data_IF_961378603625
#
_entry.id   IF_961378603625
#
_cell.length_a   1.000
_cell.length_b   1.000
_cell.length_c   1.000
_cell.angle_alpha   90.00
_cell.angle_beta   90.00
_cell.angle_gamma   90.00
#
_symmetry.space_group_name_H-M   'P 1'
#
loop_
_entity.id
_entity.type
_entity.pdbx_description
1 polymer ?
#
# COMPACT_ATOMS: atom_id res chain seq x y z
N UNK A 1 2.33 16.75 -6.14
CA UNK A 1 1.14 16.41 -6.02
C UNK A 1 1.36 15.26 -6.96
N UNK A 2 0.99 14.00 -6.97
CA UNK A 2 1.18 12.51 -7.46
C UNK A 2 0.00 11.62 -7.80
N UNK A 3 -1.33 12.40 -7.77
CA UNK A 3 -2.59 11.39 -8.10
C UNK A 3 -1.84 10.52 -9.10
N UNK A 4 -1.15 10.63 -10.25
CA UNK A 4 -0.48 9.90 -10.95
C UNK A 4 0.96 9.08 -11.43
N UNK A 5 0.92 9.05 -9.62
CA UNK A 5 2.50 8.37 -8.81
C UNK A 5 1.92 6.92 -9.11
N UNK A 6 3.07 6.28 -8.95
CA UNK A 6 2.88 4.69 -9.02
C UNK A 6 2.57 3.92 -7.33
N UNK A 7 1.71 3.53 -7.32
CA UNK A 7 1.34 2.51 -6.60
C UNK A 7 2.12 1.58 -6.20
N UNK A 8 3.02 1.53 -5.03
CA UNK A 8 3.92 0.72 -4.97
C UNK A 8 3.33 -0.67 -4.04
N UNK A 9 2.90 -2.09 -4.29
CA UNK A 9 2.30 -3.59 -3.57
C UNK A 9 3.60 -4.09 -3.04
N UNK A 10 3.64 -4.31 -1.72
CA UNK A 10 4.27 -4.78 -0.98
C UNK A 10 3.22 -6.40 -0.99
N UNK A 11 4.42 -7.34 -1.60
CA UNK A 11 3.14 -8.63 -1.66
C UNK A 11 4.15 -10.01 -1.56
N UNK A 12 4.69 -10.87 -1.15
CA UNK A 12 5.73 -11.67 -1.59
C UNK A 12 4.88 -12.84 -2.14
N UNK A 13 3.34 -13.05 -2.01
CA UNK A 13 2.58 -14.21 -2.99
C UNK A 13 2.34 -13.68 -4.55
N UNK A 14 3.31 -14.26 -4.91
CA UNK A 14 3.09 -14.14 -6.99
C UNK A 14 1.40 -13.81 -7.23
N UNK A 15 0.84 -14.76 -7.08
CA UNK A 15 -0.33 -15.47 -7.22
C UNK A 15 -1.01 -13.82 -6.92
N UNK A 16 -0.91 -13.31 -5.59
CA UNK A 16 -1.62 -12.20 -5.08
C UNK A 16 -1.18 -10.89 -6.03
N UNK A 17 0.12 -10.86 -6.09
CA UNK A 17 0.83 -9.86 -7.13
C UNK A 17 0.00 -9.97 -8.83
N UNK A 18 -0.27 -10.66 -8.89
CA UNK A 18 -0.95 -11.04 -10.33
C UNK A 18 -2.94 -10.91 -10.12
N UNK A 19 -2.88 -10.89 -9.26
CA UNK A 19 -4.38 -10.69 -8.87
C UNK A 19 -4.60 -9.04 -8.64
N UNK A 20 -3.65 -8.69 -7.97
CA UNK A 20 -3.85 -6.74 -7.91
C UNK A 20 -3.37 -6.82 -9.48
N UNK A 21 -2.96 -6.51 -10.05
CA UNK A 21 -1.76 -6.66 -11.23
C UNK A 21 -3.07 -6.46 -12.49
N UNK A 22 -4.44 -8.09 -12.18
CA UNK A 22 -5.26 -7.78 -13.40
C UNK A 22 -6.49 -7.04 -12.69
N UNK A 23 -6.16 -6.61 -11.17
CA UNK A 23 -7.69 -5.63 -11.33
C UNK A 23 -7.37 -4.00 -11.62
N UNK A 24 -6.13 -3.94 -11.43
CA UNK A 24 -6.01 -2.49 -11.85
C UNK A 24 -5.77 -2.45 -12.93
N UNK A 25 -5.55 -3.27 -14.09
CA UNK A 25 -5.80 -3.46 -15.31
C UNK A 25 -7.25 -3.11 -15.58
N UNK A 26 -8.34 -4.01 -14.86
CA UNK A 26 -9.51 -3.73 -15.18
C UNK A 26 -10.37 -2.35 -14.93
N UNK A 27 -9.52 -2.37 -13.50
CA UNK A 27 -10.26 -0.87 -13.30
C UNK A 27 -10.10 0.31 -14.31
N UNK A 28 -8.51 0.30 -14.94
CA UNK A 28 -8.10 1.08 -16.23
C UNK A 28 -7.52 2.22 -15.73
N UNK A 29 -6.71 2.32 -14.12
CA UNK A 29 -6.45 3.39 -14.06
C UNK A 29 -4.96 3.34 -13.97
N UNK A 30 -4.25 4.82 -14.94
CA UNK A 30 -3.02 4.96 -15.29
C UNK A 30 -2.38 4.64 -14.64
N UNK A 31 -2.01 4.85 -13.46
CA UNK A 31 -0.91 4.75 -12.36
C UNK A 31 0.03 3.41 -12.79
N UNK A 32 1.27 3.54 -12.68
CA UNK A 32 2.63 2.27 -12.70
C UNK A 32 2.39 2.02 -11.39
N UNK A 33 2.10 0.41 -12.01
CA UNK A 33 2.65 -0.85 -10.45
C UNK A 33 3.99 -1.04 -10.05
N UNK A 34 4.25 -1.04 -9.16
CA UNK A 34 5.93 -1.12 -8.71
C UNK A 34 5.65 -2.38 -7.49
N UNK A 35 5.96 -3.73 -7.98
CA UNK A 35 5.51 -4.47 -6.88
C UNK A 35 7.20 -4.92 -6.34
N UNK A 36 6.67 -4.98 -4.82
CA UNK A 36 8.17 -5.36 -4.16
C UNK A 36 8.03 -6.92 -3.12
N UNK A 37 8.25 -7.98 -3.60
CA UNK A 37 8.19 -9.46 -2.37
C UNK A 37 8.39 -9.32 -1.31
N UNK A 38 9.25 -8.38 -0.66
CA UNK A 38 9.43 -7.93 0.62
C UNK A 38 9.55 -6.72 1.52
N UNK A 39 9.68 -5.81 2.62
CA UNK A 39 9.90 -4.83 2.69
C UNK A 39 10.66 -4.35 3.23
N UNK A 40 11.71 -5.09 3.06
CA UNK A 40 13.70 -4.29 3.28
C UNK A 40 14.05 -3.90 1.68
N UNK A 41 13.53 -4.58 0.58
CA UNK A 41 13.46 -3.91 -0.61
C UNK A 41 12.77 -2.77 -1.27
N UNK A 42 11.34 -2.88 -0.88
CA UNK A 42 10.20 -2.09 -0.58
C UNK A 42 11.44 -0.46 0.37
N UNK A 43 11.33 -0.70 1.05
CA UNK A 43 11.77 0.52 2.25
C UNK A 43 12.69 1.22 1.46
N UNK A 44 14.25 0.14 1.14
CA UNK A 44 14.89 0.64 0.19
C UNK A 44 14.72 1.25 -1.08
N UNK A 45 14.06 1.34 -1.69
CA UNK A 45 13.34 1.83 -3.10
C UNK A 45 12.94 3.39 -2.76
N UNK A 46 11.86 3.22 -1.41
CA UNK A 46 11.27 4.38 -0.77
C UNK A 46 12.22 5.34 -0.23
N UNK A 47 13.57 4.76 0.29
CA UNK A 47 14.88 5.38 0.54
C UNK A 47 15.57 6.18 -0.24
N UNK A 48 15.42 5.76 -1.66
CA UNK A 48 16.15 6.27 -2.78
C UNK A 48 15.50 6.79 -3.88
N UNK A 49 14.39 6.75 -4.09
CA UNK A 49 13.58 7.48 -5.38
C UNK A 49 13.09 8.62 -4.70
N UNK A 50 13.33 9.36 -6.08
CA UNK A 50 12.61 10.60 -6.13
C UNK A 50 11.72 10.73 -6.13
N UNK A 51 10.37 10.12 -6.81
CA UNK A 51 9.55 9.52 -7.20
C UNK A 51 8.28 9.68 -5.94
N UNK A 52 7.45 10.49 -5.93
CA UNK A 52 6.38 10.43 -5.27
C UNK A 52 5.37 9.48 -5.56
N UNK A 53 5.03 8.34 -4.82
CA UNK A 53 4.32 7.42 -4.98
C UNK A 53 2.73 7.76 -4.66
N UNK A 54 1.70 7.37 -5.02
CA UNK A 54 0.31 8.09 -4.91
C UNK A 54 -0.02 7.24 -4.04
N UNK A 55 0.50 5.47 -4.02
CA UNK A 55 -0.40 4.59 -2.46
C UNK A 55 0.78 4.25 -2.27
N UNK A 56 0.95 3.35 -0.98
CA UNK A 56 1.30 2.33 -0.46
C UNK A 56 0.41 1.05 -0.41
N UNK A 57 0.44 -0.49 -0.63
CA UNK A 57 -0.35 -1.23 -0.42
C UNK A 57 0.50 -2.33 -0.22
N UNK A 58 0.60 -2.81 1.40
CA UNK A 58 1.13 -4.02 1.61
C UNK A 58 0.51 -5.08 2.37
N UNK A 59 0.80 -6.68 1.92
CA UNK A 59 0.47 -7.48 2.99
C UNK A 59 1.60 -7.65 4.49
N UNK A 60 1.23 -8.01 5.65
CA UNK A 60 1.72 -7.72 7.06
C UNK A 60 2.17 -8.97 6.95
N UNK A 61 2.06 -10.38 6.48
CA UNK A 61 3.12 -11.77 6.85
C UNK A 61 4.16 -11.71 5.80
N UNK A 62 5.33 -10.68 5.78
CA UNK A 62 6.18 -10.78 4.49
C UNK A 62 7.71 -11.86 4.95
N UNK A 63 8.47 -12.46 4.31
CA UNK A 63 9.68 -12.46 4.93
C UNK A 63 10.65 -11.37 5.12
N UNK A 64 11.31 -11.03 5.62
CA UNK A 64 12.82 -10.49 6.43
C UNK A 64 12.26 -9.43 7.32
N UNK A 65 11.46 -8.56 6.79
CA UNK A 65 10.35 -7.89 7.81
C UNK A 65 9.23 -7.56 7.56
N UNK A 66 7.93 -7.65 8.27
CA UNK A 66 7.21 -7.67 8.30
C UNK A 66 6.29 -6.84 8.19
N UNK A 67 5.06 -6.46 7.55
CA UNK A 67 4.53 -5.17 7.27
C UNK A 67 4.20 -4.35 8.31
N UNK A 68 4.21 -4.86 9.99
CA UNK A 68 4.21 -3.97 11.10
C UNK A 68 5.44 -2.67 10.88
N UNK A 69 6.42 -3.87 11.12
CA UNK A 69 8.15 -3.30 11.10
C UNK A 69 8.60 -2.54 9.87
N UNK A 70 8.00 -2.93 8.72
CA UNK A 70 7.93 -1.88 7.52
C UNK A 70 7.04 -0.37 7.66
N UNK A 71 6.26 -0.66 8.36
CA UNK A 71 5.42 0.33 8.44
C UNK A 71 6.31 1.77 9.68
N UNK A 72 6.36 0.38 11.05
CA UNK A 72 7.47 1.68 12.16
C UNK A 72 8.73 2.09 11.61
N UNK A 73 9.43 1.87 10.84
CA UNK A 73 10.26 2.33 9.93
C UNK A 73 10.01 3.19 9.26
N UNK A 74 8.54 3.51 8.71
CA UNK A 74 8.41 4.37 7.50
C UNK A 74 7.88 5.68 8.81
N UNK A 75 7.51 5.29 9.93
CA UNK A 75 6.45 6.04 10.45
C UNK A 75 7.71 6.61 11.09
N UNK A 76 8.69 6.40 11.63
CA UNK A 76 9.92 6.86 12.17
C UNK A 76 10.58 7.89 11.11
N UNK A 77 10.57 7.84 10.09
CA UNK A 77 11.20 8.58 9.05
C UNK A 77 10.07 10.02 8.87
N UNK A 78 10.34 11.16 9.34
CA UNK A 78 9.57 12.29 8.86
C UNK A 78 9.46 12.14 7.76
N UNK A 79 10.13 11.99 6.28
CA UNK A 79 10.26 12.48 4.99
C UNK A 79 9.38 11.28 4.80
N UNK A 80 9.92 10.21 4.96
CA UNK A 80 8.92 8.92 4.50
C UNK A 80 7.50 8.87 5.09
N UNK A 81 7.39 9.28 6.27
CA UNK A 81 5.91 9.52 6.44
C UNK A 81 5.29 10.63 6.01
N UNK A 82 5.11 11.09 5.43
CA UNK A 82 4.67 12.47 4.49
C UNK A 82 4.54 11.99 3.13
N UNK A 83 6.06 11.25 2.54
CA UNK A 83 6.14 10.81 1.36
C UNK A 83 4.99 9.08 0.85
N UNK A 84 4.19 8.58 2.23
CA UNK A 84 4.03 7.56 1.93
C UNK A 84 2.31 7.37 2.44
N UNK A 85 2.20 8.32 2.49
CA UNK A 85 0.16 8.50 2.19
C UNK A 85 -0.56 8.43 1.34
N UNK A 86 -1.27 7.47 1.11
CA UNK A 86 -1.59 6.48 2.19
C UNK A 86 -0.91 5.23 1.66
N UNK A 87 -0.60 4.70 3.51
CA UNK A 87 -0.46 3.56 3.49
C UNK A 87 -1.47 2.65 4.02
N UNK A 88 -1.82 1.59 3.34
CA UNK A 88 -2.55 0.69 3.55
C UNK A 88 -2.55 -1.00 3.51
N UNK A 89 -2.83 -1.48 4.75
CA UNK A 89 -3.09 -2.68 4.87
C UNK A 89 -3.89 -3.76 4.01
N UNK A 90 -3.33 -4.72 2.86
CA UNK A 90 -4.45 -5.56 2.83
C UNK A 90 -4.11 -6.99 3.68
N UNK A 91 -4.93 -7.85 4.00
CA UNK A 91 -4.40 -8.80 4.56
C UNK A 91 -5.34 -9.95 4.96
N UNK A 92 -4.83 -10.95 4.85
CA UNK A 92 -6.01 -12.20 5.29
C UNK A 92 -6.19 -12.87 6.27
N UNK A 93 -5.65 -12.13 7.56
CA UNK A 93 -6.21 -11.99 8.64
C UNK A 93 -6.26 -10.64 8.93
N UNK A 94 -7.27 -10.61 9.81
CA UNK A 94 -7.79 -9.36 10.47
C UNK A 94 -8.11 -9.22 11.80
N UNK A 95 -7.59 -10.35 12.58
CA UNK A 95 -7.95 -10.42 14.29
C UNK A 95 -8.04 -9.00 14.47
N UNK A 96 -8.38 -8.80 15.67
CA UNK A 96 -8.77 -7.65 16.68
C UNK A 96 -7.17 -7.30 16.83
N UNK A 97 -6.11 -7.67 17.70
CA UNK A 97 -4.83 -7.53 17.81
C UNK A 97 -4.42 -6.35 16.44
N UNK A 98 -4.07 -7.56 15.34
CA UNK A 98 -3.43 -7.00 14.34
C UNK A 98 -4.08 -5.21 13.89
N UNK A 99 -5.31 -5.50 13.83
CA UNK A 99 -5.69 -4.36 13.07
C UNK A 99 -5.17 -3.18 14.31
N UNK A 100 -5.69 -3.33 15.48
CA UNK A 100 -5.26 -2.03 16.60
C UNK A 100 -3.69 -1.80 16.35
N UNK A 101 -3.08 -3.12 16.55
CA UNK A 101 -1.12 -2.55 16.09
C UNK A 101 -1.40 -1.91 14.34
N UNK A 102 -1.75 -2.19 13.60
CA UNK A 102 -1.89 -1.47 12.43
C UNK A 102 -1.99 0.33 12.76
N UNK A 103 -3.43 0.38 13.53
CA UNK A 103 -3.92 1.34 13.21
C UNK A 103 -3.11 2.22 14.67
N UNK A 104 -2.70 1.56 15.28
CA UNK A 104 -1.40 2.42 16.24
C UNK A 104 -0.22 2.91 15.36
N UNK A 105 0.26 2.05 14.52
CA UNK A 105 1.00 2.79 13.28
C UNK A 105 1.01 3.83 12.15
N UNK A 106 -0.32 4.38 13.08
CA UNK A 106 -1.12 5.45 11.87
C UNK A 106 -1.39 5.54 10.22
N UNK A 107 -1.33 4.13 10.24
CA UNK A 107 -1.91 3.94 8.71
C UNK A 107 -3.22 4.55 8.37
N UNK A 108 -3.54 4.76 6.94
CA UNK A 108 -4.56 4.99 6.42
C UNK A 108 -5.71 4.16 6.52
N UNK A 109 -5.35 3.26 6.07
CA UNK A 109 -6.82 1.60 5.99
C UNK A 109 -5.85 0.48 6.70
N UNK A 110 -6.82 -0.49 6.69
CA UNK A 110 -6.53 -1.90 6.66
C UNK A 110 -8.13 -2.56 6.42
N UNK A 111 -7.61 -3.18 4.88
CA UNK A 111 -8.75 -3.73 4.58
C UNK A 111 -8.24 -5.58 4.09
N UNK A 112 -9.64 -6.64 4.51
CA UNK A 112 -9.52 -7.71 4.59
C UNK A 112 -9.17 -8.20 3.04
N UNK A 113 -8.50 -9.11 2.63
CA UNK A 113 -8.12 -9.69 0.98
C UNK A 113 -9.51 -10.36 1.41
N UNK A 114 -10.31 -9.87 0.24
CA UNK A 114 -11.43 -10.67 -0.75
C UNK A 114 -11.06 -12.43 -1.11
N UNK A 115 -11.71 -13.35 -0.86
CA UNK A 115 -11.65 -14.54 -1.31
C UNK A 115 -11.56 -14.40 -3.04
N UNK A 116 -12.77 -13.71 -3.47
CA UNK A 116 -12.97 -13.14 -4.67
C UNK A 116 -12.60 -12.02 -5.33
N UNK A 117 -12.12 -11.74 -6.55
CA UNK A 117 -11.47 -10.77 -7.13
C UNK A 117 -12.29 -9.62 -7.57
N UNK A 118 -13.77 -10.03 -7.85
CA UNK A 118 -15.07 -9.09 -7.65
C UNK A 118 -15.13 -8.23 -6.88
N UNK A 119 -14.45 -8.86 -5.30
CA UNK A 119 -14.64 -7.95 -4.19
C UNK A 119 -13.75 -7.09 -3.88
N UNK A 120 -12.58 -7.89 -3.88
CA UNK A 120 -10.99 -7.27 -4.20
C UNK A 120 -11.53 -5.82 -4.81
N UNK A 121 -11.77 -6.33 -6.50
CA UNK A 121 -11.93 -5.01 -7.29
C UNK A 121 -12.86 -4.17 -6.86
N UNK A 122 -14.42 -4.17 -6.65
CA UNK A 122 -14.41 -3.16 -5.53
C UNK A 122 -14.01 -2.15 -4.35
N UNK A 123 -13.33 -2.99 -3.77
CA UNK A 123 -12.61 -2.63 -2.69
C UNK A 123 -11.56 -1.26 -2.83
N UNK A 124 -10.64 -1.95 -4.08
CA UNK A 124 -9.50 -1.25 -4.53
C UNK A 124 -10.60 0.11 -5.59
N UNK A 125 -11.74 -0.42 -6.12
CA UNK A 125 -12.06 0.68 -6.76
C UNK A 125 -12.19 1.95 -5.75
N UNK A 126 -12.82 1.66 -4.66
CA UNK A 126 -13.27 2.73 -3.71
C UNK A 126 -12.03 3.27 -3.20
N UNK A 127 -11.45 2.81 -2.75
CA UNK A 127 -10.10 3.09 -2.31
C UNK A 127 -9.35 4.34 -3.78
N UNK A 128 -9.29 3.72 -4.50
CA UNK A 128 -8.54 4.35 -5.56
C UNK A 128 -9.64 6.11 -5.76
N UNK A 129 -10.52 5.85 -6.02
CA UNK A 129 -11.69 6.51 -6.10
C UNK A 129 -12.20 7.64 -4.97
N UNK A 130 -11.59 7.37 -4.15
CA UNK A 130 -11.01 7.99 -2.21
C UNK A 130 -9.77 9.12 -2.04
N UNK A 131 -9.25 8.40 -2.62
CA UNK A 131 -7.69 9.02 -2.57
C UNK A 131 -7.60 9.40 -3.63
N UNK A 132 -7.85 9.90 -4.62
CA UNK A 132 -8.00 10.37 -5.87
C UNK A 132 -8.22 11.97 -5.45
N UNK A 133 -9.85 11.75 -4.84
CA UNK A 133 -10.35 13.20 -4.52
C UNK A 133 -9.36 13.65 -3.01
N UNK A 134 -8.83 12.93 -1.99
CA UNK A 134 -8.25 13.25 -0.90
C UNK A 134 -6.99 13.95 -1.30
N UNK A 135 -6.81 15.37 -0.57
CA UNK A 135 -5.55 16.08 -0.27
C UNK A 135 -4.65 14.94 0.61
N UNK A 136 -3.36 15.03 0.06
CA UNK A 136 -2.58 14.82 0.61
C UNK A 136 -1.28 15.12 0.91
N UNK A 137 -0.72 14.67 1.67
CA UNK A 137 0.95 15.54 1.85
C UNK A 137 1.97 15.51 0.87
N UNK A 138 1.75 14.20 -0.48
CA UNK A 138 2.33 14.56 -1.71
C UNK A 138 1.95 15.47 -2.79
N UNK A 139 0.44 16.29 -2.55
CA UNK A 139 0.17 17.42 -3.17
C UNK A 139 1.18 18.56 -3.02
N UNK A 140 1.75 18.34 -2.13
CA UNK A 140 2.94 19.88 -2.00
C UNK A 140 4.16 19.73 -1.86
N UNK A 141 4.65 18.50 -2.83
CA UNK A 141 5.73 18.33 -3.00
C UNK A 141 6.25 17.98 -4.30
#
# INVERSE_FOLDING_TARGET
>A
MNKKGAIIIIEDSHVDQRIFAEIFKRLNFSNELCFFSDGSEALSFLNTTRKMPFMIISDINMPKINGFELRSKIHENEELALKCVPFLFFSTGADKQSVAEAYSLSVQGFFRKSMDIEGLEKTIRKVMEYWQECIAPSDYY
#
